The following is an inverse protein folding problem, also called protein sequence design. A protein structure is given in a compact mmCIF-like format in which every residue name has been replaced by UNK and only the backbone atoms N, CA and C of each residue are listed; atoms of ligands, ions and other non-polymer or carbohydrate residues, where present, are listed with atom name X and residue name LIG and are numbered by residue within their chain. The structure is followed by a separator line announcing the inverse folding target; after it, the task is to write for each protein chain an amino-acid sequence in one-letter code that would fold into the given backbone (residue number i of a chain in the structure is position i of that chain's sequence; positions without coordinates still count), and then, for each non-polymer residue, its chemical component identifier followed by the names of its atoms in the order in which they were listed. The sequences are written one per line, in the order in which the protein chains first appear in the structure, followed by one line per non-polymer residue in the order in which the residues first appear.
data_IF_003453964424
#
_entry.id   IF_003453964424
#
_cell.length_a   1.000
_cell.length_b   1.000
_cell.length_c   1.000
_cell.angle_alpha   90.00
_cell.angle_beta   90.00
_cell.angle_gamma   90.00
#
_symmetry.space_group_name_H-M   'P 1'
#
loop_
_entity.id
_entity.type
_entity.pdbx_description
1 polymer ?
#
# COMPACT_ATOMS: atom_id res chain seq x y z
N UNK A 1 50.54 -50.65 11.63
CA UNK A 1 51.16 -49.93 10.67
C UNK A 1 50.06 -49.77 9.84
N UNK A 2 49.62 -49.08 9.63
CA UNK A 2 48.63 -48.86 8.30
C UNK A 2 49.17 -48.04 7.74
N UNK A 3 49.21 -48.13 6.45
CA UNK A 3 49.53 -47.02 4.96
C UNK A 3 49.04 -46.38 4.42
N UNK A 4 48.40 -45.25 4.57
CA UNK A 4 47.39 -44.58 4.29
C UNK A 4 47.45 -44.42 2.37
N UNK A 5 46.73 -44.51 1.73
CA UNK A 5 46.79 -44.28 0.22
C UNK A 5 46.20 -43.26 0.10
N UNK A 6 46.97 -42.37 -0.53
CA UNK A 6 46.19 -41.21 -0.90
C UNK A 6 45.11 -41.40 -2.15
N UNK A 7 44.10 -41.13 -2.46
CA UNK A 7 43.13 -40.95 -3.62
C UNK A 7 43.51 -39.65 -4.41
N UNK A 8 44.09 -40.24 -5.46
CA UNK A 8 44.62 -39.05 -6.43
C UNK A 8 43.89 -39.11 -7.45
N UNK A 9 42.91 -37.89 -7.25
CA UNK A 9 41.71 -37.65 -8.31
C UNK A 9 42.83 -36.97 -9.66
N UNK A 10 41.62 -37.20 -10.99
CA UNK A 10 42.73 -36.86 -12.08
C UNK A 10 42.06 -35.27 -12.62
N UNK A 11 43.01 -35.04 -13.16
CA UNK A 11 43.10 -33.33 -13.60
C UNK A 11 41.96 -33.17 -14.72
N UNK A 12 41.74 -32.05 -14.22
CA UNK A 12 40.01 -31.91 -15.18
C UNK A 12 40.69 -31.38 -17.18
N UNK A 13 40.18 -31.61 -17.84
CA UNK A 13 41.04 -31.41 -19.14
C UNK A 13 40.94 -30.06 -20.01
N UNK A 14 41.91 -29.17 -20.42
CA UNK A 14 42.34 -28.23 -20.73
C UNK A 14 41.07 -27.43 -21.84
N UNK A 15 40.97 -25.74 -21.68
CA UNK A 15 39.65 -25.51 -22.42
C UNK A 15 39.78 -25.64 -23.90
N UNK A 16 39.01 -26.03 -24.55
CA UNK A 16 38.97 -25.36 -25.82
C UNK A 16 39.08 -24.34 -26.43
N UNK A 17 39.68 -23.84 -27.86
CA UNK A 17 40.23 -22.58 -28.29
C UNK A 17 38.48 -22.21 -28.48
N UNK A 18 39.22 -20.55 -28.70
CA UNK A 18 37.79 -19.85 -29.21
C UNK A 18 37.80 -19.80 -30.36
N UNK A 19 36.50 -19.47 -30.80
CA UNK A 19 36.03 -19.80 -32.14
C UNK A 19 35.91 -18.39 -32.67
N UNK A 20 36.19 -18.41 -34.02
CA UNK A 20 36.70 -16.99 -34.86
C UNK A 20 34.89 -17.35 -35.26
N UNK A 21 34.49 -15.41 -34.44
CA UNK A 21 33.01 -15.38 -35.16
C UNK A 21 33.29 -14.40 -36.87
N UNK A 22 32.51 -15.35 -37.54
CA UNK A 22 32.33 -14.79 -39.01
C UNK A 22 31.24 -13.70 -39.13
N UNK A 23 31.08 -12.74 -39.88
CA UNK A 23 29.93 -11.84 -39.69
C UNK A 23 28.73 -12.06 -39.84
N UNK A 24 27.69 -10.94 -37.97
CA UNK A 24 26.97 -11.42 -38.41
C UNK A 24 26.03 -10.67 -39.13
N UNK A 25 25.40 -11.33 -40.01
CA UNK A 25 24.11 -10.59 -40.98
C UNK A 25 22.94 -10.24 -40.08
N UNK A 26 22.59 -8.54 -40.00
CA UNK A 26 21.24 -8.23 -39.46
C UNK A 26 20.16 -8.24 -40.07
N UNK A 27 19.40 -9.72 -39.67
CA UNK A 27 17.96 -10.35 -40.24
C UNK A 27 17.56 -9.88 -39.06
N UNK A 28 15.77 -9.47 -39.17
CA UNK A 28 14.88 -8.67 -39.37
C UNK A 28 14.31 -8.80 -37.71
N UNK A 29 14.16 -8.03 -36.25
CA UNK A 29 13.53 -8.15 -35.11
C UNK A 29 12.09 -7.46 -35.25
N UNK A 30 11.38 -8.26 -36.67
CA UNK A 30 10.04 -7.17 -36.46
C UNK A 30 8.57 -8.13 -35.74
N UNK A 31 8.97 -9.56 -35.19
CA UNK A 31 8.21 -10.52 -34.60
C UNK A 31 8.16 -9.97 -33.30
N UNK A 32 9.15 -9.76 -32.13
CA UNK A 32 9.45 -9.20 -30.84
C UNK A 32 8.66 -8.09 -30.36
N UNK A 33 9.02 -7.02 -30.93
CA UNK A 33 8.36 -5.85 -31.08
C UNK A 33 6.15 -5.71 -31.18
N UNK A 34 6.17 -6.37 -31.69
CA UNK A 34 4.37 -6.77 -32.07
C UNK A 34 3.94 -7.15 -30.97
N UNK A 35 4.68 -8.31 -30.10
CA UNK A 35 3.84 -8.95 -28.86
C UNK A 35 4.50 -7.85 -27.70
N UNK A 36 5.55 -7.19 -27.81
CA UNK A 36 5.72 -6.25 -26.67
C UNK A 36 4.32 -4.91 -26.63
N UNK A 37 3.94 -4.93 -27.73
CA UNK A 37 3.70 -3.25 -27.99
C UNK A 37 1.78 -4.38 -27.62
N UNK A 38 1.65 -5.01 -28.49
CA UNK A 38 0.12 -5.89 -28.11
C UNK A 38 0.03 -6.10 -26.20
N UNK A 39 0.98 -6.65 -25.32
CA UNK A 39 0.59 -6.97 -24.05
C UNK A 39 1.12 -5.46 -23.29
N UNK A 40 1.25 -4.63 -23.91
CA UNK A 40 1.22 -3.35 -23.14
C UNK A 40 0.22 -2.45 -23.23
N UNK A 41 -0.55 -2.56 -24.71
CA UNK A 41 -1.64 -2.17 -24.92
C UNK A 41 -3.20 -2.22 -24.56
N UNK A 42 -2.87 -3.85 -24.06
CA UNK A 42 -4.05 -4.25 -23.10
C UNK A 42 -4.02 -4.29 -21.76
N UNK A 43 -2.87 -3.98 -21.34
CA UNK A 43 -2.49 -3.84 -20.03
C UNK A 43 -2.93 -1.87 -19.95
N UNK A 44 -2.76 -1.62 -20.69
CA UNK A 44 -3.75 0.17 -20.92
C UNK A 44 -4.76 0.11 -20.82
N UNK A 45 -5.44 -0.73 -21.30
CA UNK A 45 -7.10 -1.05 -21.77
C UNK A 45 -7.03 -1.67 -20.50
N UNK A 46 -6.52 -2.38 -19.80
CA UNK A 46 -7.18 -2.84 -17.94
C UNK A 46 -6.59 -1.76 -17.46
N UNK A 47 -6.15 -0.83 -17.92
CA UNK A 47 -5.68 0.08 -16.27
C UNK A 47 -6.45 1.31 -16.77
N UNK A 48 -6.72 1.34 -18.09
CA UNK A 48 -7.25 2.97 -18.64
C UNK A 48 -8.43 2.49 -19.69
N UNK A 49 -9.78 2.38 -19.15
CA UNK A 49 -10.55 2.13 -20.49
C UNK A 49 -11.21 3.78 -21.59
N UNK A 50 -9.71 4.15 -20.94
CA UNK A 50 -10.01 5.64 -21.89
C UNK A 50 -9.25 6.27 -22.67
N UNK A 51 -7.62 5.40 -22.72
CA UNK A 51 -6.61 5.85 -23.34
C UNK A 51 -5.88 4.80 -24.09
N UNK A 52 -5.97 4.57 -25.14
CA UNK A 52 -5.54 3.24 -26.06
C UNK A 52 -4.24 4.27 -26.51
N UNK A 53 -2.90 2.99 -26.57
CA UNK A 53 -1.66 3.53 -26.78
C UNK A 53 -1.39 4.63 -27.81
N UNK A 54 -2.47 4.34 -28.80
CA UNK A 54 -2.25 5.20 -30.70
C UNK A 54 -2.53 6.75 -29.69
N UNK A 55 -3.65 7.00 -28.82
CA UNK A 55 -3.96 8.17 -28.45
C UNK A 55 -2.80 8.83 -27.58
N UNK A 56 -2.15 7.98 -26.95
CA UNK A 56 -0.93 8.50 -25.65
C UNK A 56 0.36 8.81 -27.29
N UNK A 57 0.39 8.21 -27.80
CA UNK A 57 1.33 8.60 -29.16
C UNK A 57 0.85 9.68 -29.85
N UNK A 58 -0.05 9.85 -30.39
CA UNK A 58 -0.42 10.88 -30.78
C UNK A 58 -0.74 12.27 -30.06
N UNK A 59 -0.70 11.91 -28.69
CA UNK A 59 -0.85 12.92 -27.65
C UNK A 59 1.08 13.12 -27.59
N UNK A 60 1.62 12.31 -27.76
CA UNK A 60 2.56 12.55 -27.39
C UNK A 60 3.34 13.58 -28.43
N UNK A 61 3.12 13.15 -29.44
CA UNK A 61 3.55 13.86 -31.15
C UNK A 61 3.40 15.43 -30.91
N UNK A 62 1.92 15.98 -30.06
CA UNK A 62 1.89 17.20 -29.83
C UNK A 62 2.40 17.94 -28.26
N UNK A 63 3.01 16.96 -27.48
CA UNK A 63 3.73 17.20 -26.19
C UNK A 63 4.74 18.01 -26.43
N UNK A 64 5.07 19.06 -26.38
CA UNK A 64 6.56 19.56 -26.87
C UNK A 64 7.61 19.62 -25.48
N UNK A 65 6.84 18.80 -24.38
CA UNK A 65 7.78 18.33 -23.24
C UNK A 65 8.43 16.70 -23.67
N UNK A 66 7.59 16.28 -24.27
CA UNK A 66 7.43 14.60 -24.26
C UNK A 66 8.38 14.68 -25.78
N UNK A 67 8.18 15.57 -26.61
CA UNK A 67 9.19 15.33 -28.12
C UNK A 67 10.61 15.85 -27.21
N UNK A 68 11.01 17.15 -26.62
CA UNK A 68 12.38 17.19 -26.06
C UNK A 68 12.74 15.75 -25.56
N UNK A 69 11.53 15.45 -24.50
CA UNK A 69 12.15 13.96 -23.80
C UNK A 69 12.93 13.35 -25.04
N UNK A 70 12.11 12.42 -25.88
CA UNK A 70 12.67 11.88 -27.19
C UNK A 70 13.96 12.57 -27.86
N UNK A 71 13.84 13.92 -28.34
CA UNK A 71 15.08 14.25 -28.46
C UNK A 71 16.32 14.06 -27.34
N UNK A 72 16.09 14.28 -26.50
CA UNK A 72 17.20 13.78 -25.51
C UNK A 72 17.71 12.64 -25.51
N UNK A 73 16.55 11.47 -25.49
CA UNK A 73 17.12 10.06 -25.13
C UNK A 73 17.73 9.58 -26.58
N UNK A 74 17.44 10.25 -27.40
CA UNK A 74 17.98 9.90 -28.92
C UNK A 74 19.60 10.91 -28.88
N UNK A 75 19.51 11.74 -28.69
CA UNK A 75 21.04 12.34 -28.43
C UNK A 75 22.27 12.00 -27.55
N UNK A 76 21.45 10.97 -26.56
CA UNK A 76 21.59 10.40 -24.93
C UNK A 76 21.53 11.66 -24.12
N UNK A 77 21.30 11.32 -22.84
CA UNK A 77 20.91 11.91 -21.59
C UNK A 77 22.25 12.10 -20.37
N UNK A 78 22.36 13.33 -20.49
CA UNK A 78 23.79 14.00 -19.90
C UNK A 78 23.92 12.98 -18.24
N UNK A 79 24.66 13.29 -17.49
CA UNK A 79 25.14 12.51 -16.32
C UNK A 79 25.07 13.54 -15.84
N UNK A 80 25.27 14.87 -15.49
CA UNK A 80 24.80 15.54 -14.85
C UNK A 80 23.12 16.17 -14.70
N UNK A 81 22.67 16.67 -13.97
CA UNK A 81 21.25 16.89 -14.23
C UNK A 81 21.11 18.33 -14.12
N UNK A 82 22.20 19.11 -14.12
CA UNK A 82 22.01 20.54 -14.11
C UNK A 82 22.15 20.72 -15.50
N UNK A 83 22.38 19.55 -16.15
CA UNK A 83 23.03 20.13 -17.62
C UNK A 83 21.62 19.63 -18.52
N UNK A 84 20.64 18.87 -17.97
CA UNK A 84 19.53 18.41 -18.30
C UNK A 84 18.56 19.75 -18.56
N UNK A 85 17.57 20.14 -19.57
CA UNK A 85 16.41 21.35 -19.32
C UNK A 85 15.33 21.01 -18.19
N UNK A 86 15.29 22.51 -17.50
CA UNK A 86 14.58 22.15 -16.29
C UNK A 86 13.71 21.51 -16.16
N UNK A 87 12.82 21.37 -17.12
CA UNK A 87 11.52 20.87 -17.56
C UNK A 87 11.48 19.03 -17.68
N UNK A 88 12.58 18.84 -18.20
CA UNK A 88 13.40 17.31 -18.17
C UNK A 88 14.03 16.98 -17.15
N UNK A 89 14.93 17.67 -16.25
CA UNK A 89 15.18 17.14 -14.74
C UNK A 89 14.37 15.88 -13.96
N UNK A 90 13.00 15.94 -14.01
CA UNK A 90 12.83 15.09 -13.31
C UNK A 90 12.65 13.32 -13.76
N UNK A 91 12.94 13.64 -14.84
CA UNK A 91 13.54 12.31 -15.48
C UNK A 91 14.73 11.75 -15.69
N UNK A 92 15.35 13.13 -15.32
CA UNK A 92 16.80 12.11 -15.28
C UNK A 92 17.31 11.16 -14.22
N UNK A 93 16.86 11.26 -13.25
CA UNK A 93 16.48 10.10 -12.05
C UNK A 93 16.63 8.68 -13.10
N UNK A 94 16.07 8.82 -13.95
CA UNK A 94 15.49 7.32 -14.64
C UNK A 94 16.27 7.13 -16.21
N UNK A 95 16.89 7.95 -15.99
CA UNK A 95 18.07 8.15 -17.54
C UNK A 95 18.28 7.06 -18.14
N UNK A 96 19.01 6.00 -17.24
CA UNK A 96 19.43 4.26 -17.48
C UNK A 96 18.59 3.80 -18.14
N UNK A 97 17.31 3.93 -17.88
CA UNK A 97 15.74 2.86 -18.01
C UNK A 97 14.83 3.82 -18.99
N UNK A 98 14.84 5.04 -19.47
CA UNK A 98 14.50 5.25 -20.79
C UNK A 98 14.73 5.06 -22.05
N UNK A 99 13.90 4.80 -22.27
CA UNK A 99 14.30 4.43 -24.11
C UNK A 99 12.88 4.85 -25.32
N UNK A 100 13.39 5.08 -26.04
CA UNK A 100 11.76 4.95 -27.29
C UNK A 100 11.91 4.04 -28.10
N UNK A 101 10.57 3.94 -28.70
CA UNK A 101 10.16 3.11 -29.27
C UNK A 101 8.81 3.25 -30.32
N UNK A 102 9.47 3.97 -31.13
CA UNK A 102 8.80 3.85 -32.47
C UNK A 102 7.44 5.47 -31.84
N UNK A 103 8.69 5.97 -31.47
CA UNK A 103 7.55 7.79 -30.59
C UNK A 103 7.01 7.49 -29.56
N UNK A 104 6.56 5.79 -28.68
CA UNK A 104 6.27 5.83 -27.35
C UNK A 104 7.32 5.44 -26.58
N UNK A 105 7.49 6.91 -25.38
CA UNK A 105 8.96 6.46 -24.46
C UNK A 105 8.30 5.66 -23.26
N UNK A 106 9.42 5.03 -22.88
CA UNK A 106 9.67 3.64 -22.17
C UNK A 106 9.97 3.71 -20.68
N UNK A 107 9.55 3.57 -19.86
CA UNK A 107 11.12 2.86 -18.58
C UNK A 107 10.57 1.21 -18.05
N UNK A 108 11.47 0.65 -18.27
CA UNK A 108 11.34 -0.80 -18.39
C UNK A 108 9.99 -1.60 -19.27
N UNK A 109 8.96 -2.02 -18.72
CA UNK A 109 7.86 -2.39 -19.37
C UNK A 109 6.39 -1.39 -19.51
N UNK A 110 7.01 -0.42 -18.75
CA UNK A 110 5.83 0.77 -18.23
C UNK A 110 6.18 2.21 -19.48
N UNK A 111 5.02 2.47 -20.41
CA UNK A 111 4.46 3.72 -20.73
C UNK A 111 4.77 4.93 -19.94
N UNK A 112 6.07 5.81 -20.55
CA UNK A 112 5.58 7.35 -19.72
C UNK A 112 4.50 8.00 -20.46
N UNK A 113 3.33 8.69 -19.37
CA UNK A 113 2.04 9.20 -19.63
C UNK A 113 2.65 10.63 -19.32
N UNK A 114 1.88 11.84 -20.12
CA UNK A 114 1.78 12.77 -20.65
C UNK A 114 0.92 13.73 -19.19
N UNK A 115 1.49 14.61 -18.98
CA UNK A 115 0.88 15.65 -18.12
C UNK A 115 -1.08 15.72 -17.96
N UNK A 116 -1.60 15.90 -19.41
CA UNK A 116 -2.55 15.77 -19.35
C UNK A 116 -3.60 15.10 -19.35
N UNK A 117 -2.72 13.27 -19.51
CA UNK A 117 -3.66 11.92 -19.69
C UNK A 117 -3.63 11.96 -17.93
N UNK A 118 -2.61 11.92 -17.04
CA UNK A 118 -2.86 11.69 -15.85
C UNK A 118 -3.80 11.89 -14.87
N UNK A 119 -4.73 13.10 -14.93
CA UNK A 119 -5.97 13.18 -14.60
C UNK A 119 -6.88 12.20 -14.98
N UNK A 120 -7.02 11.69 -16.24
CA UNK A 120 -7.71 10.59 -16.44
C UNK A 120 -7.13 9.32 -15.64
N UNK A 121 -6.30 9.08 -16.04
CA UNK A 121 -5.51 7.23 -15.56
C UNK A 121 -5.65 7.87 -13.74
N UNK A 122 -5.56 8.55 -13.20
CA UNK A 122 -5.97 8.73 -11.93
C UNK A 122 -6.93 8.34 -11.40
N UNK A 123 -8.10 8.94 -12.46
CA UNK A 123 -9.52 8.36 -11.83
C UNK A 123 -9.66 7.13 -11.91
N UNK A 124 -9.05 6.50 -13.16
CA UNK A 124 -9.33 5.40 -13.56
C UNK A 124 -9.04 3.71 -12.31
N UNK A 125 -7.21 4.44 -11.86
CA UNK A 125 -7.30 3.94 -10.64
C UNK A 125 -7.96 3.79 -9.61
N UNK A 126 -8.44 5.14 -9.69
CA UNK A 126 -9.24 5.15 -8.56
C UNK A 126 -10.75 4.60 -8.22
N UNK A 127 -11.10 3.86 -9.72
CA UNK A 127 -12.90 4.49 -9.81
C UNK A 127 -13.60 3.57 -8.58
N UNK A 128 -12.70 1.94 -8.30
CA UNK A 128 -13.15 1.34 -7.09
C UNK A 128 -12.68 1.68 -5.70
N UNK A 129 -12.31 2.94 -5.31
CA UNK A 129 -12.01 3.75 -3.90
C UNK A 129 -10.32 2.82 -3.53
N UNK A 130 -9.56 2.47 -4.44
CA UNK A 130 -8.72 1.39 -3.89
C UNK A 130 -7.60 2.03 -2.94
N UNK A 131 -7.00 1.43 -2.53
CA UNK A 131 -6.27 1.73 -1.67
C UNK A 131 -4.72 2.52 -2.18
N UNK A 132 -4.08 3.27 -1.88
CA UNK A 132 -2.96 3.83 -2.38
C UNK A 132 -2.06 2.59 -2.71
N UNK A 133 -1.72 1.28 -2.05
CA UNK A 133 -1.21 0.12 -2.39
C UNK A 133 -1.80 -0.52 -3.94
N UNK A 134 -2.54 -0.69 -3.77
CA UNK A 134 -3.52 -1.36 -4.94
C UNK A 134 -3.39 -0.67 -6.16
N UNK A 135 -3.68 0.80 -5.93
CA UNK A 135 -3.52 1.85 -6.64
C UNK A 135 -1.92 1.29 -7.52
N UNK A 136 -1.35 1.61 -6.86
CA UNK A 136 0.55 1.57 -7.30
C UNK A 136 0.31 0.51 -7.92
N UNK A 137 0.40 -0.48 -7.48
CA UNK A 137 0.39 -2.34 -8.32
C UNK A 137 -0.18 -1.97 -9.46
N UNK A 138 -1.14 -0.88 -9.69
CA UNK A 138 -1.50 -1.28 -11.33
C UNK A 138 -1.12 -0.65 -12.40
N UNK A 139 -0.46 0.00 -11.91
CA UNK A 139 0.38 1.22 -12.22
C UNK A 139 2.39 0.32 -12.64
N UNK A 140 2.15 -0.66 -11.87
CA UNK A 140 3.79 -1.07 -11.98
C UNK A 140 4.37 -1.35 -12.79
N UNK A 141 3.78 -2.04 -14.13
CA UNK A 141 3.72 -2.94 -15.39
C UNK A 141 3.28 -2.04 -16.34
N UNK A 142 2.75 -1.10 -16.18
CA UNK A 142 1.96 -0.54 -17.30
C UNK A 142 2.10 0.45 -17.37
N UNK A 143 2.13 1.94 -16.14
CA UNK A 143 2.21 3.34 -16.86
C UNK A 143 3.45 4.13 -16.52
N UNK A 144 3.78 4.90 -16.32
CA UNK A 144 4.76 5.76 -15.38
C UNK A 144 4.92 7.09 -15.45
N UNK A 145 5.12 8.06 -14.59
CA UNK A 145 5.47 9.35 -14.87
C UNK A 145 5.83 9.97 -13.83
N UNK A 146 7.10 10.96 -13.55
CA UNK A 146 7.21 11.39 -12.30
C UNK A 146 6.45 11.82 -11.48
N UNK A 147 6.76 11.15 -9.60
CA UNK A 147 5.84 11.47 -8.85
C UNK A 147 4.72 10.73 -8.80
N UNK A 148 4.34 9.63 -9.77
CA UNK A 148 2.97 8.98 -9.81
C UNK A 148 2.26 8.91 -8.71
N UNK A 149 3.24 8.25 -7.56
CA UNK A 149 3.25 7.66 -6.22
C UNK A 149 2.66 8.43 -5.43
N UNK A 150 3.34 9.55 -5.67
CA UNK A 150 2.55 11.11 -5.24
C UNK A 150 1.15 11.47 -5.28
N UNK A 151 1.11 11.54 -6.46
CA UNK A 151 -0.13 11.96 -7.32
C UNK A 151 -1.38 10.41 -6.84
N UNK A 152 -0.89 9.40 -6.95
CA UNK A 152 -1.73 8.40 -6.40
C UNK A 152 -2.60 8.54 -4.97
N UNK A 153 -1.22 8.84 -4.44
CA UNK A 153 -1.77 9.10 -2.36
C UNK A 153 -2.42 10.40 -2.48
N UNK A 154 -2.37 11.79 -3.38
CA UNK A 154 -2.80 12.78 -3.44
C UNK A 154 -4.60 12.31 -3.89
N UNK A 155 -4.53 11.80 -4.49
CA UNK A 155 -5.78 10.99 -5.47
C UNK A 155 -6.47 10.86 -4.03
N UNK A 156 -5.99 9.70 -3.54
CA UNK A 156 -6.54 8.58 -2.70
C UNK A 156 -7.33 9.75 -1.42
N UNK A 157 -6.18 10.66 -0.68
CA UNK A 157 -6.54 11.21 -0.17
C UNK A 157 -7.43 12.84 0.11
N UNK A 158 -7.84 12.72 -1.52
CA UNK A 158 -8.52 13.95 -1.88
C UNK A 158 -9.94 13.06 -1.26
N UNK A 159 -10.20 11.71 -1.76
CA UNK A 159 -11.52 11.08 -2.08
C UNK A 159 -12.04 11.29 -0.83
N UNK A 160 -13.28 12.27 -0.31
CA UNK A 160 -14.12 12.27 0.65
C UNK A 160 -14.76 10.60 1.20
N UNK A 161 -15.35 9.82 -0.04
CA UNK A 161 -15.53 8.41 0.12
C UNK A 161 -14.53 7.60 0.97
N UNK A 162 -13.10 7.43 0.55
CA UNK A 162 -12.32 6.98 1.06
C UNK A 162 -12.00 7.14 2.39
N UNK A 163 -12.06 8.58 2.76
CA UNK A 163 -11.48 9.20 4.09
C UNK A 163 -13.19 9.00 5.01
N UNK A 164 -13.98 8.77 4.55
CA UNK A 164 -15.59 8.78 5.26
C UNK A 164 -15.06 6.68 5.43
N UNK A 165 -14.58 5.91 4.89
CA UNK A 165 -14.79 4.83 5.18
C UNK A 165 -13.53 4.48 5.85
N UNK A 166 -12.59 5.30 5.67
CA UNK A 166 -11.27 4.37 6.63
C UNK A 166 -11.51 4.56 8.46
N UNK A 167 -11.20 3.37 8.33
CA UNK A 167 -11.32 3.09 9.90
C UNK A 167 -10.24 3.57 11.01
N UNK A 168 -10.46 4.37 11.38
CA UNK A 168 -9.97 5.23 12.56
C UNK A 168 -9.36 4.50 13.20
N UNK A 169 -8.13 3.78 12.69
CA UNK A 169 -6.83 3.10 13.21
C UNK A 169 -6.43 4.49 14.31
N UNK A 170 -7.42 4.54 15.28
CA UNK A 170 -6.76 5.66 16.57
C UNK A 170 -6.61 4.48 17.60
N UNK A 171 -5.27 3.76 17.90
CA UNK A 171 -4.95 3.21 19.24
C UNK A 171 -5.07 3.68 20.02
N UNK A 172 -6.40 3.74 20.33
CA UNK A 172 -7.22 4.71 22.17
C UNK A 172 -6.10 3.74 23.27
N UNK A 173 -4.75 4.46 23.78
CA UNK A 173 -4.40 3.96 25.31
C UNK A 173 -5.52 3.51 25.94
N UNK A 174 -5.30 2.75 26.34
CA UNK A 174 -6.33 2.10 27.78
C UNK A 174 -5.67 3.22 28.90
N UNK A 175 -6.57 3.68 29.59
CA UNK A 175 -6.25 4.69 30.82
C UNK A 175 -6.28 3.90 32.16
N UNK A 176 -5.44 4.18 32.70
CA UNK A 176 -4.43 3.87 33.97
C UNK A 176 -5.32 3.92 34.64
N UNK A 177 -6.13 2.77 35.59
CA UNK A 177 -7.38 3.32 36.55
C UNK A 177 -6.90 2.79 37.76
N UNK A 178 -7.07 4.05 38.31
CA UNK A 178 -5.91 4.07 39.63
C UNK A 178 -7.64 2.80 40.64
N UNK A 179 -6.43 2.25 41.64
CA UNK A 179 -6.90 1.23 42.29
C UNK A 179 -7.89 1.89 43.37
N UNK A 180 -8.27 1.28 44.14
CA UNK A 180 -9.16 1.89 45.79
C UNK A 180 -7.62 1.00 46.75
N UNK A 181 -7.89 2.04 47.99
CA UNK A 181 -6.80 1.66 48.83
C UNK A 181 -7.53 0.56 49.76
N UNK A 182 -8.58 0.45 49.99
CA UNK A 182 -9.57 0.35 51.00
C UNK A 182 -11.00 -0.49 50.75
N UNK A 183 -11.23 -1.70 51.09
CA UNK A 183 -12.78 -2.54 50.81
C UNK A 183 -13.99 -1.41 50.82
N UNK A 184 -14.84 -1.02 49.62
CA UNK A 184 -16.13 -0.89 49.17
C UNK A 184 -15.92 1.03 48.90
N UNK A 185 -13.83 1.65 49.23
CA UNK A 185 -14.13 2.90 48.13
C UNK A 185 -14.63 2.99 46.81
N UNK A 186 -14.28 1.74 45.95
CA UNK A 186 -14.69 2.15 45.00
C UNK A 186 -15.59 0.71 44.81
N UNK A 187 -17.37 0.98 43.79
CA UNK A 187 -17.94 -0.31 43.69
C UNK A 187 -18.23 0.04 42.01
N UNK A 188 -18.12 -1.18 41.41
CA UNK A 188 -18.65 -1.39 40.47
C UNK A 188 -20.17 -1.89 40.00
N UNK A 189 -21.21 -1.72 39.35
CA UNK A 189 -22.48 -2.51 38.93
C UNK A 189 -22.77 -2.60 37.73
N UNK A 190 -22.83 -4.05 37.41
CA UNK A 190 -23.45 -4.35 35.97
C UNK A 190 -25.11 -4.55 36.25
N UNK A 191 -25.90 -5.03 35.16
CA UNK A 191 -26.98 -5.17 34.88
C UNK A 191 -26.85 -6.96 33.85
N UNK A 192 -27.28 -7.45 34.41
CA UNK A 192 -27.42 -9.15 33.65
C UNK A 192 -28.80 -9.65 33.68
N UNK A 193 -29.08 -10.46 32.78
CA UNK A 193 -30.17 -11.08 33.17
C UNK A 193 -30.24 -12.53 32.98
N UNK A 194 -30.75 -13.69 33.65
CA UNK A 194 -30.79 -14.84 33.80
C UNK A 194 -31.81 -15.54 34.05
N UNK A 195 -32.53 -16.60 33.52
CA UNK A 195 -33.52 -17.02 32.99
C UNK A 195 -34.63 -16.21 33.53
N UNK A 196 -34.86 -15.75 32.36
CA UNK A 196 -36.00 -14.31 32.06
C UNK A 196 -36.03 -13.49 33.60
N UNK A 197 -35.24 -13.50 34.06
CA UNK A 197 -35.33 -12.62 35.37
C UNK A 197 -33.92 -11.33 35.22
N UNK A 198 -34.06 -10.49 35.52
CA UNK A 198 -33.40 -9.02 35.25
C UNK A 198 -32.62 -9.47 36.73
N UNK A 199 -31.03 -9.08 37.18
CA UNK A 199 -30.14 -9.43 37.93
C UNK A 199 -29.15 -8.10 38.21
N UNK A 200 -28.80 -7.22 39.43
CA UNK A 200 -28.00 -6.54 39.34
C UNK A 200 -26.55 -7.21 40.40
N UNK A 201 -25.41 -6.86 39.80
CA UNK A 201 -24.28 -7.76 40.71
C UNK A 201 -23.46 -6.02 40.88
N UNK A 202 -23.40 -6.08 42.41
CA UNK A 202 -22.16 -4.91 42.78
C UNK A 202 -21.07 -5.89 42.88
N UNK A 203 -20.11 -4.63 42.89
CA UNK A 203 -18.07 -6.16 43.07
C UNK A 203 -17.85 -5.09 43.86
N UNK A 204 -16.98 -4.60 45.32
CA UNK A 204 -16.01 -4.24 45.42
C UNK A 204 -14.55 -4.25 44.73
N UNK A 205 -14.34 -3.06 44.43
CA UNK A 205 -13.18 -3.33 42.93
C UNK A 205 -12.01 -3.62 43.91
N UNK A 206 -12.04 -3.42 45.57
CA UNK A 206 -10.70 -3.52 46.24
C UNK A 206 -10.56 -5.21 46.66
N UNK A 207 -11.42 -6.13 47.04
CA UNK A 207 -11.62 -7.41 47.47
C UNK A 207 -12.57 -8.37 46.40
N UNK A 208 -12.88 -7.56 45.23
CA UNK A 208 -13.77 -8.58 44.37
C UNK A 208 -15.11 -8.91 45.19
N UNK A 209 -15.19 -8.78 46.27
CA UNK A 209 -16.22 -8.88 47.30
C UNK A 209 -17.85 -8.76 45.89
N UNK A 210 -18.72 -9.86 45.40
CA UNK A 210 -19.32 -9.37 44.80
C UNK A 210 -21.10 -9.80 45.40
N UNK A 211 -22.31 -8.62 45.54
CA UNK A 211 -22.97 -9.32 45.69
C UNK A 211 -24.29 -9.32 44.25
N UNK A 212 -24.96 -9.82 44.46
CA UNK A 212 -25.75 -10.12 43.35
C UNK A 212 -27.76 -10.28 44.25
N UNK A 213 -28.07 -9.11 42.92
CA UNK A 213 -29.74 -8.67 43.52
C UNK A 213 -30.22 -8.78 42.28
N UNK A 214 -31.92 -9.46 42.57
CA UNK A 214 -32.49 -9.61 41.67
C UNK A 214 -33.15 -8.06 41.34
N UNK A 215 -33.21 -7.46 40.12
CA UNK A 215 -33.59 -6.16 40.13
C UNK A 215 -35.01 -6.16 38.70
N UNK A 216 -35.79 -5.28 39.28
CA UNK A 216 -36.30 -4.79 38.47
C UNK A 216 -35.63 -3.70 37.45
N UNK A 217 -36.41 -3.22 35.98
CA UNK A 217 -36.05 -2.10 35.67
C UNK A 217 -36.07 -1.15 35.86
N UNK A 218 -35.04 0.04 35.78
CA UNK A 218 -35.57 1.20 36.00
C UNK A 218 -34.96 2.13 37.09
N UNK A 219 -35.21 3.32 37.48
CA UNK A 219 -34.02 4.08 38.70
C UNK A 219 -34.39 3.28 40.54
N UNK A 220 -36.02 2.77 40.22
CA UNK A 220 -36.15 2.23 41.65
C UNK A 220 -35.09 1.04 41.65
N UNK A 221 -34.97 0.37 41.03
CA UNK A 221 -34.68 -1.11 41.00
C UNK A 221 -33.23 -0.93 41.03
N UNK A 222 -33.06 0.44 40.79
CA UNK A 222 -31.22 0.27 40.95
C UNK A 222 -31.26 1.21 42.73
N UNK A 223 -31.67 2.42 42.97
CA UNK A 223 -31.74 2.87 44.71
C UNK A 223 -32.16 2.14 45.32
N UNK A 224 -32.83 1.23 45.54
CA UNK A 224 -33.50 0.22 46.49
C UNK A 224 -32.19 -0.77 46.85
N UNK A 225 -31.78 -1.70 46.13
CA UNK A 225 -30.73 -2.41 46.79
C UNK A 225 -29.26 -1.97 47.02
N UNK A 226 -28.58 -0.34 46.55
CA UNK A 226 -28.15 -0.12 46.95
C UNK A 226 -27.87 0.89 48.75
N UNK A 227 -28.94 1.62 48.17
CA UNK A 227 -29.16 1.57 49.87
C UNK A 227 -29.29 0.74 51.04
N UNK A 228 -29.71 -0.51 50.64
CA UNK A 228 -29.67 -1.82 51.46
C UNK A 228 -28.40 -1.87 51.35
N UNK A 229 -27.49 -2.29 50.45
CA UNK A 229 -26.23 -2.55 50.09
C UNK A 229 -25.16 -1.61 51.72
N UNK A 230 -25.69 -0.06 50.84
CA UNK A 230 -24.63 0.87 52.22
C UNK A 230 -25.24 0.59 53.75
N UNK A 231 -25.96 0.42 54.00
CA UNK A 231 -26.55 0.60 55.27
C UNK A 231 -26.00 -1.08 55.63
N UNK A 232 -25.82 -2.24 55.45
CA UNK A 232 -25.33 -2.99 55.59
C UNK A 232 -23.43 -3.17 55.91
N UNK A 233 -23.11 -2.15 55.21
CA UNK A 233 -21.69 -1.74 55.18
C UNK A 233 -21.20 -1.34 55.73
N UNK A 234 -22.19 -0.34 56.93
CA UNK A 234 -21.64 0.71 57.84
C UNK A 234 -21.79 0.17 59.40
N UNK A 235 -23.08 -1.07 59.47
CA UNK A 235 -22.55 -2.03 60.49
C UNK A 235 -21.48 -2.85 60.25
N UNK A 236 -21.14 -3.62 59.12
CA UNK A 236 -19.41 -3.41 59.63
C UNK A 236 -18.35 -2.97 59.77
N UNK A 237 -18.08 -1.74 59.58
CA UNK A 237 -17.50 -0.71 60.37
C UNK A 237 -17.61 -0.33 61.79
N UNK A 238 -18.28 -0.97 62.37
CA UNK A 238 -18.48 -0.81 64.14
C UNK A 238 -18.52 -2.03 64.70
#
# INVERSE_FOLDING_TARGET
MATKTLMQYPEPPPPSPPKHDEPHTIDSDAAEDKATTLAVTEMLRSVTNIATRTMVREATASDTILQRLITLIHSGIPDQCQDVPSELQPYHRYAASLFCIHGDILTGHRIVILAALQPSILNALHAAHQGVVAMCARTADSVFWPNITTNITRTRNQCAQCNRAAKANTIQLPTDIIPPDYPFQQLCRDYFSYNNHGYAVIVDRYSSWSMVFRSEAGAEGLVRPLRETFVDLEFLKS
#
